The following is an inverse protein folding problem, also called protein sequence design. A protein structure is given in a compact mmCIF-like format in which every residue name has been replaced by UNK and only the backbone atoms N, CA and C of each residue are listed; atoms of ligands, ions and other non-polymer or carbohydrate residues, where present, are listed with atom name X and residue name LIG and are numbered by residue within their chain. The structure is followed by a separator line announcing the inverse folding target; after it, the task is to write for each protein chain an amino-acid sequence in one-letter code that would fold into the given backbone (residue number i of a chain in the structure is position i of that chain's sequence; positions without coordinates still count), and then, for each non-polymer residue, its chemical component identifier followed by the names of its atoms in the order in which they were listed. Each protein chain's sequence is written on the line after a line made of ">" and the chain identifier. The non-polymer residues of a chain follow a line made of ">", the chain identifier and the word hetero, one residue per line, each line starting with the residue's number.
data_IF_227513552663
#
_entry.id   IF_227513552663
#
_cell.length_a   1.000
_cell.length_b   1.000
_cell.length_c   1.000
_cell.angle_alpha   90.00
_cell.angle_beta   90.00
_cell.angle_gamma   90.00
#
_symmetry.space_group_name_H-M   'P 1'
#
loop_
_entity.id
_entity.type
_entity.pdbx_description
1 polymer ?
#
# COMPACT_ATOMS: atom_id res chain seq x y z
N UNK A 1 60.40 -26.55 4.79
CA UNK A 1 59.08 -26.74 5.69
C UNK A 1 58.56 -25.76 6.34
N UNK A 2 58.89 -24.39 5.93
CA UNK A 2 58.22 -23.28 6.58
C UNK A 2 57.81 -22.61 5.63
N UNK A 3 57.76 -22.78 4.42
CA UNK A 3 56.87 -22.20 3.38
C UNK A 3 55.81 -22.55 3.20
N UNK A 4 55.54 -24.14 2.98
CA UNK A 4 54.15 -24.42 2.81
C UNK A 4 53.08 -24.05 4.11
N UNK A 5 53.37 -23.92 5.46
CA UNK A 5 52.77 -23.26 6.54
C UNK A 5 52.48 -22.01 6.10
N UNK A 6 53.10 -21.36 5.50
CA UNK A 6 52.53 -19.60 5.18
C UNK A 6 51.50 -19.33 4.36
N UNK A 7 51.79 -20.48 2.70
CA UNK A 7 50.85 -20.23 2.22
C UNK A 7 49.44 -20.82 2.20
N UNK A 8 49.31 -22.03 3.29
CA UNK A 8 48.32 -22.39 3.95
C UNK A 8 47.81 -21.08 4.60
N UNK A 9 48.23 -20.42 5.69
CA UNK A 9 47.83 -19.45 6.14
C UNK A 9 47.17 -18.01 5.23
N UNK A 10 48.04 -17.57 4.25
CA UNK A 10 47.43 -16.83 3.18
C UNK A 10 46.35 -16.76 2.47
N UNK A 11 46.37 -18.00 2.21
CA UNK A 11 45.04 -18.89 1.52
C UNK A 11 43.81 -18.78 2.60
N UNK A 12 43.61 -19.19 3.68
CA UNK A 12 42.66 -19.10 4.88
C UNK A 12 42.38 -17.68 5.44
N UNK A 13 43.84 -16.60 5.40
CA UNK A 13 43.30 -15.34 5.23
C UNK A 13 42.46 -14.70 3.80
N UNK A 14 43.05 -15.10 2.87
CA UNK A 14 42.55 -14.76 1.57
C UNK A 14 40.50 -15.17 1.82
N UNK A 15 40.73 -15.89 1.98
CA UNK A 15 38.98 -17.06 2.35
C UNK A 15 38.29 -16.35 2.79
N UNK A 16 38.68 -16.04 4.15
CA UNK A 16 37.98 -15.64 4.68
C UNK A 16 37.67 -14.27 4.71
N UNK A 17 38.58 -13.30 4.00
CA UNK A 17 38.13 -11.75 3.26
C UNK A 17 37.33 -11.76 2.42
N UNK A 18 37.40 -13.16 1.49
CA UNK A 18 36.05 -13.23 0.68
C UNK A 18 34.90 -13.60 1.13
N UNK A 19 34.60 -14.26 1.65
CA UNK A 19 33.44 -14.83 2.92
C UNK A 19 32.68 -13.25 3.61
N UNK A 20 34.08 -12.87 3.91
CA UNK A 20 33.24 -11.41 4.77
C UNK A 20 32.86 -10.23 3.67
N UNK A 21 33.41 -10.31 2.50
CA UNK A 21 33.33 -9.32 1.33
C UNK A 21 31.60 -9.98 1.14
N UNK A 22 31.33 -11.35 0.81
CA UNK A 22 30.32 -12.01 0.38
C UNK A 22 29.10 -11.71 1.17
N UNK A 23 29.32 -11.59 2.51
CA UNK A 23 28.67 -11.16 3.83
C UNK A 23 28.07 -10.26 4.35
N UNK A 24 29.07 -8.91 3.28
CA UNK A 24 28.45 -7.86 3.40
C UNK A 24 28.21 -7.31 1.94
N UNK A 25 28.07 -7.61 1.01
CA UNK A 25 27.60 -7.89 -0.06
C UNK A 25 25.78 -8.70 0.19
N UNK A 26 25.86 -9.65 0.56
CA UNK A 26 24.56 -10.22 1.29
C UNK A 26 23.57 -9.57 2.12
N UNK A 27 24.10 -8.36 3.26
CA UNK A 27 23.45 -7.72 4.14
C UNK A 27 23.09 -6.23 3.25
N UNK A 28 23.92 -5.99 2.26
CA UNK A 28 23.35 -4.52 1.43
C UNK A 28 22.54 -5.09 0.65
N UNK A 29 22.25 -6.29 -0.02
CA UNK A 29 21.38 -6.42 -0.74
C UNK A 29 20.04 -6.40 -0.48
N UNK A 30 20.15 -7.69 0.64
CA UNK A 30 18.82 -7.36 1.72
C UNK A 30 18.51 -6.15 2.54
N UNK A 31 19.25 -5.02 2.89
CA UNK A 31 18.58 -4.17 3.27
C UNK A 31 18.03 -3.31 2.16
N UNK A 32 18.56 -3.21 0.98
CA UNK A 32 18.08 -2.25 -0.53
C UNK A 32 16.94 -3.24 -0.55
N UNK A 33 16.59 -4.08 -0.70
CA UNK A 33 15.47 -5.13 -1.24
C UNK A 33 14.48 -4.85 0.08
N UNK A 34 14.66 -4.76 1.56
CA UNK A 34 13.87 -3.90 2.62
C UNK A 34 13.42 -2.90 2.03
N UNK A 35 14.38 -2.05 1.84
CA UNK A 35 13.91 -0.62 1.38
C UNK A 35 12.72 -0.47 0.41
N UNK A 36 13.39 -1.36 -0.77
CA UNK A 36 12.72 -1.29 -2.32
C UNK A 36 10.83 -1.78 -1.75
N UNK A 37 10.62 -2.81 -0.78
CA UNK A 37 9.67 -3.03 -0.59
C UNK A 37 9.04 -2.09 0.68
N UNK A 38 9.47 -1.35 1.51
CA UNK A 38 8.83 -0.23 1.91
C UNK A 38 8.85 0.65 1.06
N UNK A 39 9.23 1.41 0.07
CA UNK A 39 9.18 2.24 -0.82
C UNK A 39 7.57 1.81 -1.57
N UNK A 40 7.68 0.40 -2.09
CA UNK A 40 6.43 -0.12 -2.85
C UNK A 40 5.25 -0.29 -1.76
N UNK A 41 5.31 -0.27 -0.68
CA UNK A 41 4.22 -0.08 0.42
C UNK A 41 3.83 1.19 0.04
N UNK A 42 5.18 2.17 0.59
CA UNK A 42 4.00 3.43 0.83
C UNK A 42 3.66 3.86 -0.77
N UNK A 43 4.13 3.62 -1.78
CA UNK A 43 3.69 3.91 -2.95
C UNK A 43 2.21 3.81 -2.94
N UNK A 44 1.76 2.14 -2.82
CA UNK A 44 0.44 1.53 -2.94
C UNK A 44 -0.34 2.29 -1.99
N UNK A 45 0.06 2.67 -0.75
CA UNK A 45 -1.34 3.61 0.36
C UNK A 45 -1.46 4.89 -0.27
N UNK A 46 -0.12 5.44 -0.48
CA UNK A 46 -0.66 6.65 -1.56
C UNK A 46 -1.58 6.62 -2.48
N UNK A 47 -1.52 5.89 -3.49
CA UNK A 47 -2.04 5.92 -4.80
C UNK A 47 -3.85 5.44 -3.95
N UNK A 48 -3.67 4.53 -3.42
CA UNK A 48 -5.31 4.03 -2.57
C UNK A 48 -5.85 5.39 -1.94
N UNK A 49 -5.13 6.19 -0.68
CA UNK A 49 -5.34 7.69 -0.43
C UNK A 49 -6.13 7.99 -1.48
N UNK A 50 -5.64 8.16 -2.91
CA UNK A 50 -5.92 9.58 -4.14
C UNK A 50 -7.11 8.49 -4.80
N UNK A 51 -7.39 7.09 -4.83
CA UNK A 51 -8.56 6.28 -4.97
C UNK A 51 -9.55 6.87 -4.61
N UNK A 52 -9.37 6.43 -2.99
CA UNK A 52 -10.32 7.04 -2.17
C UNK A 52 -10.94 8.40 -2.27
N UNK A 53 -9.69 9.69 -2.24
CA UNK A 53 -10.36 10.59 -2.21
C UNK A 53 -11.19 11.13 -4.24
N UNK A 54 -10.51 10.23 -5.00
CA UNK A 54 -11.74 10.13 -6.05
C UNK A 54 -12.86 9.74 -6.28
N UNK A 55 -12.91 8.34 -5.80
CA UNK A 55 -14.17 7.52 -5.57
C UNK A 55 -15.57 9.01 -4.12
N UNK A 56 -14.80 9.47 -3.29
CA UNK A 56 -15.38 10.27 -2.88
C UNK A 56 -16.05 11.59 -3.58
N UNK A 57 -14.80 12.07 -4.19
CA UNK A 57 -15.46 13.49 -5.01
C UNK A 57 -16.52 12.88 -5.97
N UNK A 58 -16.33 12.06 -7.11
CA UNK A 58 -17.38 11.56 -7.93
C UNK A 58 -18.81 10.39 -7.02
N UNK A 59 -18.88 10.46 -6.14
CA UNK A 59 -19.78 10.60 -5.45
C UNK A 59 -20.89 11.28 -4.71
N UNK A 60 -19.80 12.85 -4.77
CA UNK A 60 -20.36 14.48 -4.32
C UNK A 60 -20.90 14.52 -5.63
N UNK A 61 -20.49 14.45 -6.75
CA UNK A 61 -20.84 15.15 -8.06
C UNK A 61 -21.86 14.77 -8.41
N UNK A 62 -21.91 13.34 -8.38
CA UNK A 62 -23.24 12.97 -8.72
C UNK A 62 -24.77 13.04 -7.81
N UNK A 63 -24.18 13.35 -6.12
CA UNK A 63 -25.07 13.58 -5.18
C UNK A 63 -25.85 15.56 -5.59
N UNK A 64 -24.53 16.08 -6.08
CA UNK A 64 -24.69 17.66 -6.35
C UNK A 64 -25.75 17.85 -7.78
N UNK A 65 -25.48 16.74 -8.71
CA UNK A 65 -25.90 17.23 -9.45
C UNK A 65 -27.25 16.74 -9.83
N UNK A 66 -28.03 15.19 -9.21
CA UNK A 66 -29.20 15.24 -8.58
C UNK A 66 -29.66 15.98 -8.02
N UNK A 67 -29.44 17.14 -7.08
CA UNK A 67 -29.82 18.02 -6.19
C UNK A 67 -30.51 19.43 -7.02
N UNK A 68 -29.01 19.47 -8.24
CA UNK A 68 -29.45 20.46 -9.48
C UNK A 68 -30.74 20.02 -10.37
N UNK A 69 -30.58 18.84 -10.49
CA UNK A 69 -31.96 18.64 -11.62
C UNK A 69 -33.13 18.58 -10.60
N UNK A 70 -33.24 18.10 -9.55
CA UNK A 70 -34.12 17.91 -9.08
C UNK A 70 -35.24 19.69 -8.47
N UNK A 71 -34.01 20.46 -8.59
CA UNK A 71 -34.73 21.70 -8.40
C UNK A 71 -35.15 22.70 -9.83
N UNK A 72 -34.65 21.88 -11.15
CA UNK A 72 -35.44 22.55 -12.75
C UNK A 72 -36.73 22.53 -12.27
N UNK A 73 -37.04 23.42 -13.45
CA UNK A 73 -38.76 23.93 -13.48
C UNK A 73 -39.47 22.94 -14.17
N UNK A 74 -38.87 22.05 -15.21
CA UNK A 74 -39.77 21.28 -15.67
C UNK A 74 -39.67 20.31 -15.11
N UNK A 75 -39.49 20.00 -14.00
CA UNK A 75 -39.27 18.69 -13.42
C UNK A 75 -40.04 19.06 -12.03
N UNK A 76 -40.24 19.93 -11.49
CA UNK A 76 -41.30 20.88 -10.27
C UNK A 76 -42.31 20.93 -10.92
N UNK A 77 -42.61 21.12 -12.12
CA UNK A 77 -44.15 21.73 -12.53
C UNK A 77 -44.99 20.30 -13.37
N UNK A 78 -44.43 19.40 -13.07
CA UNK A 78 -44.69 18.31 -13.46
C UNK A 78 -44.09 16.75 -13.32
N UNK A 79 -44.90 15.98 -11.94
CA UNK A 79 -44.12 14.65 -11.40
C UNK A 79 -44.10 13.45 -12.26
N UNK A 80 -42.57 13.13 -12.47
CA UNK A 80 -41.95 13.04 -13.75
C UNK A 80 -41.45 11.34 -13.00
N UNK A 81 -42.22 10.51 -13.15
CA UNK A 81 -41.83 8.87 -12.38
C UNK A 81 -40.74 7.98 -12.95
N UNK A 82 -40.21 8.35 -14.29
CA UNK A 82 -38.79 7.79 -14.85
C UNK A 82 -37.93 8.45 -14.04
N UNK A 83 -37.95 10.21 -14.28
CA UNK A 83 -36.86 11.02 -13.51
C UNK A 83 -36.35 10.36 -11.63
N UNK A 84 -37.62 10.13 -11.24
CA UNK A 84 -37.62 9.40 -9.39
C UNK A 84 -37.08 8.46 -9.70
N UNK A 85 -37.45 7.34 -10.25
CA UNK A 85 -36.52 6.27 -10.71
C UNK A 85 -34.95 6.25 -10.89
N UNK A 86 -34.64 7.20 -11.90
CA UNK A 86 -33.42 7.62 -12.10
C UNK A 86 -32.67 8.53 -10.75
N UNK A 87 -33.63 9.21 -10.09
CA UNK A 87 -32.76 9.47 -8.78
C UNK A 87 -32.62 8.63 -7.87
N UNK A 88 -33.04 7.82 -7.65
CA UNK A 88 -32.72 6.56 -6.67
C UNK A 88 -31.95 5.70 -7.22
N UNK A 89 -31.65 5.09 -8.54
CA UNK A 89 -30.46 4.84 -9.52
C UNK A 89 -29.29 5.73 -9.04
N UNK A 90 -29.16 7.10 -9.68
CA UNK A 90 -27.89 7.52 -8.89
C UNK A 90 -27.72 7.79 -7.66
N UNK A 91 -28.20 8.03 -6.40
CA UNK A 91 -28.15 7.98 -5.26
C UNK A 91 -27.55 6.53 -4.75
N UNK A 92 -28.10 5.69 -5.30
CA UNK A 92 -27.92 4.27 -4.75
C UNK A 92 -25.87 3.99 -5.19
N UNK A 93 -25.74 4.32 -6.84
CA UNK A 93 -24.67 4.52 -7.41
C UNK A 93 -23.26 5.37 -6.33
N UNK A 94 -24.31 6.50 -5.89
CA UNK A 94 -23.20 7.59 -4.95
C UNK A 94 -22.69 7.11 -3.55
N UNK A 95 -23.92 6.29 -3.09
CA UNK A 95 -23.52 5.21 -2.06
C UNK A 95 -22.52 4.46 -1.94
N UNK A 96 -22.82 3.36 -3.24
CA UNK A 96 -21.69 2.89 -3.43
C UNK A 96 -19.86 3.15 -3.48
N UNK A 97 -20.30 4.09 -3.94
CA UNK A 97 -18.90 4.94 -4.67
C UNK A 97 -18.52 5.54 -3.36
N UNK A 98 -19.34 6.01 -2.34
CA UNK A 98 -18.67 7.05 -1.30
C UNK A 98 -18.53 5.68 -0.46
N UNK A 99 -16.81 5.93 -0.58
CA UNK A 99 -15.67 5.47 0.89
C UNK A 99 -16.49 5.30 2.35
N UNK A 100 -16.93 6.60 2.65
CA UNK A 100 -17.71 6.53 4.02
C UNK A 100 -19.03 5.52 4.40
N UNK A 101 -19.69 5.37 2.79
CA UNK A 101 -20.45 4.03 3.35
C UNK A 101 -19.85 2.34 3.78
N UNK A 102 -18.73 2.06 3.30
CA UNK A 102 -17.92 1.13 3.47
C UNK A 102 -17.52 0.84 4.94
N UNK A 103 -17.65 -0.17 5.61
CA UNK A 103 -16.71 -0.50 6.55
C UNK A 103 -15.52 -0.01 6.50
N UNK A 104 -15.29 0.58 7.72
CA UNK A 104 -13.65 1.55 7.97
C UNK A 104 -12.26 0.32 7.94
N UNK A 105 -12.73 -0.80 8.31
CA UNK A 105 -11.38 -2.07 7.98
C UNK A 105 -11.39 -2.36 6.30
N UNK A 106 -12.42 -2.41 5.38
CA UNK A 106 -12.42 -2.54 4.49
C UNK A 106 -11.29 -1.60 3.35
N UNK A 107 -12.09 -0.28 3.77
CA UNK A 107 -11.59 1.08 3.40
C UNK A 107 -10.02 1.33 3.46
N UNK A 108 -9.27 0.93 4.86
CA UNK A 108 -8.09 1.30 5.15
C UNK A 108 -7.25 -0.23 4.84
N UNK A 109 -8.00 -0.90 5.54
CA UNK A 109 -7.38 -2.65 4.15
C UNK A 109 -7.19 -2.96 3.33
N UNK A 110 -7.80 -2.36 2.57
CA UNK A 110 -7.82 -2.97 0.91
C UNK A 110 -6.47 -2.16 0.37
N UNK A 111 -5.97 -1.33 0.96
CA UNK A 111 -4.43 -1.17 0.83
C UNK A 111 -3.51 -2.18 1.74
N UNK A 112 -3.36 -2.27 2.78
CA UNK A 112 -2.39 -3.31 3.43
C UNK A 112 -2.57 -4.63 3.48
N UNK A 113 -3.41 -4.87 2.83
CA UNK A 113 -3.67 -7.02 2.89
C UNK A 113 -2.21 -7.20 1.76
N UNK A 114 -1.31 -7.21 1.87
CA UNK A 114 0.04 -8.07 1.61
C UNK A 114 1.02 -8.42 2.77
N UNK A 115 1.06 -9.28 3.20
CA UNK A 115 2.15 -9.84 4.23
C UNK A 115 3.42 -9.15 4.03
N UNK A 116 3.41 -8.09 5.14
CA UNK A 116 4.34 -8.12 5.74
C UNK A 116 5.03 -9.42 5.85
N UNK A 117 6.18 -10.12 5.68
CA UNK A 117 6.60 -11.27 5.88
C UNK A 117 7.03 -10.66 7.13
N UNK A 118 7.08 -11.66 8.20
CA UNK A 118 7.34 -11.86 9.45
C UNK A 118 8.56 -11.05 10.08
N UNK A 119 8.54 -9.55 10.65
CA UNK A 119 9.69 -8.79 10.79
C UNK A 119 10.59 -10.08 11.50
N UNK A 120 11.96 -9.74 11.10
CA UNK A 120 13.20 -10.62 11.39
C UNK A 120 12.37 -10.09 13.18
N UNK A 121 12.45 -10.96 13.97
CA UNK A 121 12.43 -10.79 15.62
C UNK A 121 14.16 -10.40 15.46
N UNK A 122 14.54 -9.61 15.87
CA UNK A 122 15.83 -8.51 16.22
C UNK A 122 15.97 -9.47 17.48
N UNK A 123 16.31 -10.78 17.98
CA UNK A 123 16.43 -10.96 19.09
C UNK A 123 17.93 -10.84 19.76
N UNK A 124 17.70 -9.72 20.33
CA UNK A 124 19.00 -9.21 21.18
C UNK A 124 19.30 -9.88 22.04
N UNK A 125 20.36 -10.53 21.95
CA UNK A 125 21.05 -11.32 23.05
C UNK A 125 21.54 -10.64 23.70
N UNK A 126 21.35 -10.88 24.95
CA UNK A 126 21.86 -10.37 26.49
C UNK A 126 23.51 -9.67 26.48
N UNK A 127 24.08 -9.04 26.38
CA UNK A 127 25.46 -8.73 26.01
C UNK A 127 25.62 -8.98 27.82
N UNK A 128 26.28 -10.21 28.21
CA UNK A 128 26.72 -10.92 29.25
C UNK A 128 28.01 -9.72 29.67
N UNK A 129 28.00 -8.93 30.79
CA UNK A 129 29.00 -8.44 31.39
C UNK A 129 30.14 -9.80 31.69
#
# INVERSE_FOLDING_TARGET
>A
MRYSAQIVYEHRVERRAEIAEEREAAERAKETQRLEEIAAHRKRVRQHIIDLGEQRRASQDIRDMVSALSTHPDLISRPNSQFNEWVQLALSVADELDPMKRPLDMTINSAGDVMLAPSVQINLAPRSD
#
